data_IF_996961357675
#
_entry.id   IF_996961357675
#
_cell.length_a   1.000
_cell.length_b   1.000
_cell.length_c   1.000
_cell.angle_alpha   90.00
_cell.angle_beta   90.00
_cell.angle_gamma   90.00
#
_symmetry.space_group_name_H-M   'P 1'
#
loop_
_entity.id
_entity.type
_entity.pdbx_description
1 polymer ?
#
# COMPACT_ATOMS: atom_id res chain seq x y z
N UNK A 1 25.75 -17.85 19.55
CA UNK A 1 27.24 -18.91 18.83
C UNK A 1 27.68 -17.86 19.51
N UNK A 2 28.95 -18.03 20.50
CA UNK A 2 29.91 -17.29 21.06
C UNK A 2 30.82 -17.25 20.10
N UNK A 3 31.43 -16.58 19.48
CA UNK A 3 32.81 -16.53 18.59
C UNK A 3 33.54 -16.89 19.54
N UNK A 4 34.25 -17.67 20.43
CA UNK A 4 35.39 -17.63 21.23
C UNK A 4 36.58 -17.14 20.25
N UNK A 5 37.61 -16.38 20.10
CA UNK A 5 38.16 -15.74 19.09
C UNK A 5 39.59 -16.55 18.85
N UNK A 6 39.99 -17.50 20.05
CA UNK A 6 41.37 -18.51 19.77
C UNK A 6 40.77 -19.64 19.02
N UNK A 7 41.85 -19.97 17.74
CA UNK A 7 41.49 -20.83 17.43
C UNK A 7 41.22 -22.30 18.14
N UNK A 8 42.43 -22.65 18.74
CA UNK A 8 42.57 -23.40 19.85
C UNK A 8 41.65 -23.96 20.77
N UNK A 9 40.99 -22.90 21.06
CA UNK A 9 39.33 -23.49 22.02
C UNK A 9 38.49 -23.65 21.41
N UNK A 10 38.18 -22.72 20.09
CA UNK A 10 37.76 -23.76 19.08
C UNK A 10 37.45 -25.16 18.49
N UNK A 11 39.00 -25.49 18.27
CA UNK A 11 39.08 -26.77 18.13
C UNK A 11 39.10 -27.81 19.27
N UNK A 12 38.86 -27.56 20.30
CA UNK A 12 38.51 -27.93 21.87
C UNK A 12 36.88 -28.36 22.05
N UNK A 13 36.15 -27.07 21.48
CA UNK A 13 34.97 -27.22 22.03
C UNK A 13 34.63 -27.65 20.55
N UNK A 14 34.77 -27.86 19.05
CA UNK A 14 34.29 -28.84 18.24
C UNK A 14 34.83 -29.97 18.14
N UNK A 15 35.63 -30.32 18.92
CA UNK A 15 35.80 -31.99 19.57
C UNK A 15 34.92 -32.49 20.01
N UNK A 16 34.38 -31.24 21.63
CA UNK A 16 33.64 -32.16 22.38
C UNK A 16 32.22 -32.23 21.41
N UNK A 17 31.87 -31.27 20.86
CA UNK A 17 30.59 -31.67 20.01
C UNK A 17 30.45 -32.82 18.94
N UNK A 18 31.43 -32.52 18.28
CA UNK A 18 31.91 -34.11 17.29
C UNK A 18 31.81 -35.37 18.29
N UNK A 19 31.79 -35.25 19.46
CA UNK A 19 32.21 -36.95 20.78
C UNK A 19 31.00 -36.95 20.90
N UNK A 20 29.93 -35.82 21.18
CA UNK A 20 28.95 -36.01 21.90
C UNK A 20 27.80 -36.20 20.76
N UNK A 21 28.12 -35.66 19.03
CA UNK A 21 27.64 -35.96 17.99
C UNK A 21 27.38 -37.54 17.72
N UNK A 22 28.82 -37.84 18.03
CA UNK A 22 29.08 -39.51 17.57
C UNK A 22 28.50 -40.45 19.11
N UNK A 23 28.19 -39.92 20.04
CA UNK A 23 27.60 -40.50 21.43
C UNK A 23 26.20 -40.79 21.36
N UNK A 24 25.67 -40.04 20.63
CA UNK A 24 24.48 -39.56 20.18
C UNK A 24 23.79 -40.58 19.19
N UNK A 25 24.27 -40.29 17.86
CA UNK A 25 24.97 -41.79 16.73
C UNK A 25 24.95 -42.80 17.28
N UNK A 26 25.85 -43.06 18.17
CA UNK A 26 26.03 -44.44 19.01
C UNK A 26 24.56 -44.94 19.80
N UNK A 27 23.66 -43.91 20.36
CA UNK A 27 22.40 -44.17 20.89
C UNK A 27 21.30 -44.51 19.87
N UNK A 28 21.51 -43.77 18.97
CA UNK A 28 20.34 -44.15 18.09
C UNK A 28 20.33 -45.46 17.48
N UNK A 29 22.14 -45.56 17.24
CA UNK A 29 22.50 -47.46 16.74
C UNK A 29 21.76 -48.09 17.40
N UNK A 30 21.93 -48.01 19.03
CA UNK A 30 21.95 -49.36 20.29
C UNK A 30 20.30 -49.16 20.19
N UNK A 31 19.69 -48.59 19.57
CA UNK A 31 18.54 -49.00 19.19
C UNK A 31 17.73 -48.41 20.27
N UNK A 32 18.18 -47.61 21.50
CA UNK A 32 17.03 -46.79 22.44
C UNK A 32 16.79 -45.60 21.91
N UNK A 33 16.40 -45.56 21.04
CA UNK A 33 14.93 -44.42 20.64
C UNK A 33 13.42 -44.47 21.52
N UNK A 34 13.97 -44.34 22.95
CA UNK A 34 12.92 -44.18 23.24
C UNK A 34 12.00 -43.22 23.16
N UNK A 35 11.37 -42.93 21.78
CA UNK A 35 10.07 -41.74 21.91
C UNK A 35 9.35 -42.91 20.41
N UNK A 36 9.32 -43.48 20.48
CA UNK A 36 8.55 -44.40 19.67
C UNK A 36 6.94 -43.94 19.93
N UNK A 37 6.14 -43.06 19.32
CA UNK A 37 5.07 -43.13 19.90
C UNK A 37 4.21 -44.59 19.06
N UNK A 38 3.40 -45.12 20.45
CA UNK A 38 2.34 -45.59 20.19
C UNK A 38 1.64 -45.48 18.83
N UNK A 39 1.40 -46.83 18.07
CA UNK A 39 -0.18 -46.42 17.09
C UNK A 39 -1.49 -46.13 17.59
N UNK A 40 -1.60 -45.98 18.72
CA UNK A 40 -2.53 -45.80 19.65
C UNK A 40 -2.37 -44.18 20.07
N UNK A 41 -1.23 -43.93 20.50
CA UNK A 41 -0.99 -42.50 20.52
C UNK A 41 -1.26 -41.55 19.30
N UNK A 42 -0.80 -41.79 18.63
CA UNK A 42 -0.83 -41.20 16.78
C UNK A 42 -2.51 -41.36 16.76
N UNK A 43 -3.40 -42.26 16.87
CA UNK A 43 -4.41 -42.49 16.52
C UNK A 43 -5.30 -41.55 17.58
N UNK A 44 -4.78 -41.32 19.23
CA UNK A 44 -5.69 -40.39 20.11
C UNK A 44 -4.80 -38.73 19.47
N UNK A 45 -3.76 -38.88 19.11
CA UNK A 45 -3.70 -37.43 18.66
C UNK A 45 -4.27 -37.00 17.43
N UNK A 46 -4.29 -37.73 16.46
CA UNK A 46 -5.03 -37.20 15.35
C UNK A 46 -6.82 -37.47 15.58
N UNK A 47 -7.06 -37.88 16.66
CA UNK A 47 -8.33 -37.66 16.66
C UNK A 47 -8.76 -36.57 17.76
N UNK A 48 -7.69 -35.89 18.55
CA UNK A 48 -7.85 -34.70 19.17
C UNK A 48 -7.73 -33.73 18.58
N UNK A 49 -6.74 -33.63 17.13
CA UNK A 49 -6.59 -32.89 16.01
C UNK A 49 -8.01 -32.62 15.52
N UNK A 50 -8.54 -33.62 14.85
CA UNK A 50 -9.89 -33.74 14.18
C UNK A 50 -11.36 -33.47 15.22
N UNK A 51 -10.97 -33.37 16.46
CA UNK A 51 -12.24 -32.62 17.07
C UNK A 51 -12.02 -31.43 17.35
N UNK A 52 -10.57 -30.50 17.38
CA UNK A 52 -10.59 -29.13 17.40
C UNK A 52 -10.60 -28.72 15.92
N UNK A 53 -10.04 -29.28 14.97
CA UNK A 53 -10.25 -28.69 13.86
C UNK A 53 -12.25 -28.79 13.34
N UNK A 54 -12.52 -29.37 13.56
CA UNK A 54 -14.11 -29.85 13.16
C UNK A 54 -15.14 -28.74 13.65
N UNK A 55 -14.87 -27.82 14.65
CA UNK A 55 -15.47 -26.23 15.07
C UNK A 55 -15.15 -25.16 14.26
N UNK A 56 -13.72 -25.44 13.49
CA UNK A 56 -13.22 -24.02 13.08
C UNK A 56 -13.94 -23.36 12.10
N UNK A 57 -14.71 -24.96 10.90
CA UNK A 57 -15.32 -24.03 9.71
C UNK A 57 -16.52 -23.47 10.33
N UNK A 58 -17.41 -24.22 11.22
CA UNK A 58 -18.65 -23.13 11.63
C UNK A 58 -18.31 -22.01 12.19
N UNK A 59 -17.35 -21.60 13.32
CA UNK A 59 -16.91 -20.90 13.72
C UNK A 59 -16.60 -19.83 12.67
N UNK A 60 -15.96 -19.91 11.50
CA UNK A 60 -15.71 -19.35 10.38
C UNK A 60 -16.76 -18.41 9.67
N UNK A 61 -17.75 -19.80 9.68
CA UNK A 61 -18.97 -19.54 8.88
C UNK A 61 -20.27 -18.73 9.48
N UNK A 62 -20.14 -18.58 10.72
CA UNK A 62 -20.54 -17.36 11.88
C UNK A 62 -19.98 -16.22 11.64
N UNK A 63 -18.89 -16.13 11.42
CA UNK A 63 -18.31 -15.19 11.39
C UNK A 63 -18.72 -14.25 9.81
N UNK A 64 -18.53 -15.45 9.10
CA UNK A 64 -19.09 -14.92 7.50
C UNK A 64 -20.48 -14.01 7.49
N UNK A 65 -21.31 -14.86 8.43
CA UNK A 65 -22.60 -14.34 8.54
C UNK A 65 -22.50 -13.16 9.15
N UNK A 66 -21.87 -12.81 10.54
CA UNK A 66 -21.93 -11.76 11.21
C UNK A 66 -21.33 -10.42 10.50
N UNK A 67 -20.21 -10.75 9.57
CA UNK A 67 -20.00 -9.85 8.64
C UNK A 67 -20.82 -9.49 7.55
N UNK A 68 -21.99 -9.92 7.03
CA UNK A 68 -22.67 -9.76 5.83
C UNK A 68 -23.74 -9.26 6.45
N UNK A 69 -24.67 -9.62 8.30
CA UNK A 69 -25.49 -9.05 8.78
C UNK A 69 -25.19 -7.65 9.22
N UNK A 70 -23.80 -7.26 9.58
CA UNK A 70 -23.28 -5.92 9.87
C UNK A 70 -23.17 -5.19 8.26
N UNK A 71 -23.07 -5.29 7.42
CA UNK A 71 -23.42 -4.88 5.83
C UNK A 71 -24.80 -4.63 5.69
N UNK A 72 -25.90 -5.69 6.01
CA UNK A 72 -26.80 -5.43 5.49
C UNK A 72 -27.60 -4.48 6.79
N UNK A 73 -27.28 -4.53 7.95
CA UNK A 73 -27.62 -3.42 9.02
C UNK A 73 -27.18 -2.30 8.80
N UNK A 74 -26.03 -1.51 8.27
CA UNK A 74 -25.57 -0.66 7.95
C UNK A 74 -26.22 0.21 6.82
N UNK A 75 -26.89 -0.80 5.82
CA UNK A 75 -27.10 -0.39 4.79
C UNK A 75 -28.70 0.24 5.13
N UNK A 76 -29.67 -0.50 6.07
CA UNK A 76 -30.66 -0.41 6.27
C UNK A 76 -31.29 1.26 7.01
N UNK A 77 -29.53 1.30 7.96
CA UNK A 77 -29.64 2.55 8.81
C UNK A 77 -29.36 3.72 8.30
N UNK A 78 -28.39 3.66 6.99
CA UNK A 78 -28.38 4.23 5.60
C UNK A 78 -29.45 5.45 5.18
N UNK A 79 -30.27 3.87 4.89
CA UNK A 79 -31.79 4.08 3.73
C UNK A 79 -32.80 4.96 5.71
N UNK A 80 -32.57 4.73 6.12
CA UNK A 80 -33.14 5.38 7.45
C UNK A 80 -33.14 6.81 7.38
N UNK A 81 -31.83 7.46 6.62
CA UNK A 81 -31.01 8.60 6.93
C UNK A 81 -30.94 9.25 8.16
N UNK A 82 -30.94 8.31 9.02
CA UNK A 82 -31.19 9.01 10.71
C UNK A 82 -29.36 9.45 10.92
N UNK A 83 -28.65 8.94 9.99
CA UNK A 83 -26.60 8.72 10.08
C UNK A 83 -26.11 9.51 9.42
N UNK A 84 -24.88 10.05 9.53
CA UNK A 84 -24.33 10.62 8.51
C UNK A 84 -23.10 9.85 8.59
N UNK A 85 -22.59 10.05 7.14
CA UNK A 85 -21.54 9.51 6.62
C UNK A 85 -20.47 9.13 7.25
N UNK A 86 -19.95 10.11 8.10
CA UNK A 86 -19.05 10.05 9.41
C UNK A 86 -19.22 8.90 10.34
N UNK A 87 -20.74 8.85 11.31
CA UNK A 87 -21.03 7.87 11.84
C UNK A 87 -21.26 6.52 11.49
N UNK A 88 -21.67 6.44 10.39
CA UNK A 88 -21.79 5.25 9.71
C UNK A 88 -20.39 4.41 9.50
N UNK A 89 -19.38 5.22 8.66
CA UNK A 89 -17.61 4.88 8.88
C UNK A 89 -17.56 4.10 10.16
N UNK A 90 -17.56 5.08 11.02
CA UNK A 90 -17.45 4.80 13.18
C UNK A 90 -18.38 3.67 12.99
N UNK A 91 -19.44 3.69 12.41
CA UNK A 91 -19.88 2.25 13.01
C UNK A 91 -19.52 1.12 12.68
N UNK A 92 -19.11 1.04 11.32
CA UNK A 92 -18.72 0.16 10.83
C UNK A 92 -17.35 -0.74 10.98
N UNK A 93 -16.26 0.47 11.21
CA UNK A 93 -14.78 0.05 11.67
C UNK A 93 -14.99 -0.36 13.46
N UNK A 94 -16.14 0.01 14.32
CA UNK A 94 -15.73 -0.32 15.51
C UNK A 94 -16.43 -1.69 15.32
N UNK A 95 -17.80 -2.42 14.84
CA UNK A 95 -18.17 -3.22 14.51
C UNK A 95 -17.50 -4.30 14.05
N UNK A 96 -16.36 -3.55 13.29
CA UNK A 96 -15.87 -4.64 12.18
C UNK A 96 -14.25 -5.23 13.47
N UNK A 97 -14.29 -4.34 13.97
CA UNK A 97 -12.92 -3.96 15.23
C UNK A 97 -13.30 -5.35 16.45
N UNK A 98 -14.93 -5.48 16.56
CA UNK A 98 -15.25 -6.54 17.54
C UNK A 98 -15.46 -7.53 17.20
N UNK A 99 -15.98 -7.68 15.82
CA UNK A 99 -15.76 -9.12 15.45
C UNK A 99 -14.34 -9.97 14.78
N UNK A 100 -13.52 -8.76 14.24
CA UNK A 100 -12.42 -9.34 14.25
C UNK A 100 -11.31 -9.70 15.52
N UNK A 101 -11.33 -8.60 16.03
CA UNK A 101 -10.12 -8.62 17.39
C UNK A 101 -10.38 -8.90 18.45
N UNK A 102 -12.08 -8.54 18.80
CA UNK A 102 -12.68 -9.15 20.49
C UNK A 102 -12.89 -10.39 20.60
N UNK A 103 -13.61 -10.68 18.97
CA UNK A 103 -14.44 -12.32 19.00
C UNK A 103 -12.93 -13.14 19.30
N UNK A 104 -13.67 -14.36 19.99
CA UNK A 104 -12.36 -15.37 19.90
C UNK A 104 -12.38 -16.17 18.64
N UNK A 105 -13.40 -15.82 17.88
CA UNK A 105 -13.47 -16.78 16.08
C UNK A 105 -12.98 -16.02 15.24
N UNK A 106 -12.61 -14.35 15.67
CA UNK A 106 -12.11 -13.67 14.82
C UNK A 106 -10.86 -13.45 15.10
N UNK A 107 -10.28 -13.78 15.96
CA UNK A 107 -8.62 -13.75 16.43
C UNK A 107 -8.19 -15.03 15.83
N UNK A 108 -8.96 -16.30 15.59
CA UNK A 108 -8.57 -17.40 15.27
C UNK A 108 -8.68 -17.37 13.64
N UNK A 109 -9.60 -16.66 13.04
CA UNK A 109 -9.48 -16.41 11.89
C UNK A 109 -8.14 -15.51 11.50
N UNK A 110 -7.84 -14.67 12.23
CA UNK A 110 -6.58 -13.93 12.11
C UNK A 110 -5.12 -14.34 11.51
N UNK A 111 -5.02 -15.39 13.41
CA UNK A 111 -4.01 -16.79 13.30
C UNK A 111 -3.69 -17.50 12.55
N UNK A 112 -4.97 -17.84 12.09
CA UNK A 112 -4.79 -18.80 10.72
C UNK A 112 -4.74 -17.79 9.41
N UNK A 113 -5.57 -16.90 9.39
CA UNK A 113 -4.81 -15.97 8.30
C UNK A 113 -3.56 -15.61 8.00
N UNK A 114 -2.67 -15.55 9.06
CA UNK A 114 -1.33 -15.04 8.49
C UNK A 114 -0.95 -16.52 8.31
N UNK A 115 -0.86 -17.30 8.76
CA UNK A 115 -0.38 -18.81 8.69
C UNK A 115 -0.67 -19.30 7.08
N UNK A 116 -2.03 -19.07 6.66
CA UNK A 116 -2.84 -19.94 5.24
C UNK A 116 -2.54 -18.95 4.50
N UNK A 117 -2.01 -17.34 3.99
CA UNK A 117 -2.54 -16.40 3.33
C UNK A 117 -0.98 -16.53 2.52
N UNK A 118 0.18 -17.21 2.83
CA UNK A 118 1.39 -17.74 1.54
C UNK A 118 0.90 -18.85 1.16
N UNK A 119 1.05 -18.74 -0.37
CA UNK A 119 1.11 -19.91 -1.54
C UNK A 119 1.38 -20.89 -0.35
N UNK A 120 2.64 -20.70 -0.01
CA UNK A 120 3.94 -21.39 0.74
C UNK A 120 3.56 -22.44 2.06
N UNK A 121 2.53 -21.42 3.05
CA UNK A 121 2.45 -21.93 3.99
C UNK A 121 1.05 -22.81 3.58
N UNK A 122 0.58 -22.84 2.70
CA UNK A 122 -0.44 -24.31 2.17
C UNK A 122 0.05 -25.11 1.62
N UNK A 123 0.76 -25.15 0.92
CA UNK A 123 2.13 -26.44 0.71
C UNK A 123 2.66 -26.98 1.80
N UNK A 124 3.47 -25.94 2.62
CA UNK A 124 4.25 -26.60 3.16
C UNK A 124 2.91 -27.59 4.49
N UNK A 125 2.10 -27.23 4.84
CA UNK A 125 0.81 -28.31 5.41
C UNK A 125 0.44 -28.91 4.75
N UNK A 126 -0.05 -29.05 3.73
CA UNK A 126 -0.51 -30.09 2.48
C UNK A 126 1.22 -30.95 2.17
N UNK A 127 1.90 -30.46 2.68
CA UNK A 127 2.98 -31.54 2.05
C UNK A 127 3.90 -32.59 3.28
N UNK A 128 3.58 -31.48 4.40
CA UNK A 128 3.81 -31.65 6.04
C UNK A 128 2.89 -33.43 5.92
N UNK A 129 1.32 -32.80 5.61
CA UNK A 129 0.23 -33.72 5.71
C UNK A 129 0.48 -35.27 5.31
N UNK A 130 1.03 -34.87 4.09
CA UNK A 130 1.64 -35.99 3.06
C UNK A 130 3.01 -36.58 3.33
N UNK A 131 3.94 -35.98 3.92
CA UNK A 131 4.78 -36.22 4.64
C UNK A 131 4.19 -37.45 6.22
N UNK A 132 3.74 -37.29 7.13
CA UNK A 132 2.98 -37.53 7.74
C UNK A 132 2.16 -38.72 7.32
N UNK A 133 1.49 -38.96 5.74
CA UNK A 133 0.46 -40.10 5.35
C UNK A 133 1.38 -41.14 4.99
N UNK A 134 2.72 -40.77 4.48
CA UNK A 134 3.83 -41.53 4.28
C UNK A 134 4.02 -42.49 4.85
N UNK A 135 3.84 -42.32 6.63
CA UNK A 135 4.78 -43.02 7.76
C UNK A 135 4.59 -44.30 7.65
N UNK A 136 5.31 -45.28 8.41
CA UNK A 136 5.05 -46.28 7.82
C UNK A 136 3.98 -47.16 9.04
N UNK A 137 3.38 -45.96 9.74
CA UNK A 137 2.76 -46.76 11.65
C UNK A 137 1.51 -46.20 10.92
N UNK A 138 0.87 -45.60 10.01
CA UNK A 138 -0.06 -45.12 9.70
C UNK A 138 -1.17 -45.91 8.29
N UNK A 139 -0.91 -47.39 8.89
CA UNK A 139 -2.02 -48.31 7.68
C UNK A 139 -2.75 -48.66 8.74
N UNK A 140 -4.39 -48.67 7.82
CA UNK A 140 -5.72 -49.31 8.10
C UNK A 140 -6.64 -47.68 8.61
N UNK A 141 -7.23 -48.32 9.63
CA UNK A 141 -8.00 -46.97 9.84
C UNK A 141 -7.50 -45.73 10.43
N UNK A 142 -6.16 -45.18 10.59
CA UNK A 142 -5.66 -44.03 11.01
C UNK A 142 -5.67 -42.87 9.45
N UNK A 143 -5.12 -43.70 8.90
CA UNK A 143 -5.44 -43.72 7.95
C UNK A 143 -6.43 -42.50 6.89
N UNK A 144 -7.77 -43.33 7.54
CA UNK A 144 -8.98 -42.81 7.27
C UNK A 144 -9.20 -41.51 8.14
N UNK A 145 -8.45 -41.62 9.37
CA UNK A 145 -8.83 -40.44 10.24
C UNK A 145 -8.15 -39.05 9.87
N UNK A 146 -6.86 -39.76 9.13
CA UNK A 146 -6.38 -38.61 8.49
C UNK A 146 -6.59 -37.54 6.88
N UNK A 147 -7.51 -38.47 6.41
CA UNK A 147 -8.14 -38.47 4.80
C UNK A 147 -9.38 -37.27 5.62
N UNK A 148 -9.90 -37.66 6.80
CA UNK A 148 -10.98 -36.85 7.62
C UNK A 148 -10.55 -35.66 7.81
N UNK A 149 -9.32 -35.21 8.56
CA UNK A 149 -8.50 -34.02 9.02
C UNK A 149 -8.35 -33.15 7.67
N UNK A 150 -7.94 -34.09 6.55
CA UNK A 150 -7.84 -33.79 5.41
C UNK A 150 -8.54 -32.72 4.39
N UNK A 151 -9.83 -33.53 4.73
CA UNK A 151 -11.29 -32.74 4.71
C UNK A 151 -11.52 -31.81 5.47
N UNK A 152 -11.53 -31.98 6.48
CA UNK A 152 -11.73 -30.03 7.52
C UNK A 152 -10.56 -29.21 7.10
N UNK A 153 -9.68 -29.38 6.56
CA UNK A 153 -8.87 -28.58 6.28
C UNK A 153 -9.20 -27.96 5.43
N UNK A 154 -9.78 -28.98 3.95
CA UNK A 154 -10.13 -28.28 2.97
C UNK A 154 -11.54 -27.18 3.30
N UNK A 155 -12.46 -27.60 4.38
CA UNK A 155 -13.63 -26.80 4.68
C UNK A 155 -13.16 -25.59 5.27
N UNK A 156 -11.68 -25.41 6.07
CA UNK A 156 -11.53 -24.39 6.99
C UNK A 156 -10.59 -23.41 5.80
N UNK A 157 -10.15 -23.82 4.69
CA UNK A 157 -9.51 -23.08 3.23
C UNK A 157 -10.67 -21.99 2.69
N UNK A 158 -11.92 -23.10 2.36
CA UNK A 158 -12.92 -22.48 2.17
C UNK A 158 -13.64 -21.43 2.79
N UNK A 159 -13.55 -22.12 3.93
CA UNK A 159 -14.07 -21.10 5.17
C UNK A 159 -13.56 -19.92 5.22
N UNK A 160 -12.22 -19.92 5.34
CA UNK A 160 -11.35 -18.29 5.12
C UNK A 160 -11.54 -17.83 3.60
N UNK A 161 -11.57 -18.34 2.60
CA UNK A 161 -11.83 -17.93 1.16
C UNK A 161 -13.14 -16.59 1.41
N UNK A 162 -13.80 -18.03 1.97
CA UNK A 162 -15.56 -17.37 1.73
C UNK A 162 -15.55 -15.90 2.51
N UNK A 163 -15.09 -16.23 4.65
CA UNK A 163 -15.22 -14.62 4.50
C UNK A 163 -14.21 -13.54 4.06
N UNK A 164 -13.10 -14.02 3.59
CA UNK A 164 -12.74 -12.74 2.37
C UNK A 164 -13.41 -12.26 1.57
N UNK A 165 -13.81 -12.81 1.29
CA UNK A 165 -15.01 -12.76 -0.41
C UNK A 165 -15.90 -11.94 0.04
N UNK A 166 -16.94 -12.14 1.40
CA UNK A 166 -17.67 -11.66 2.19
C UNK A 166 -17.07 -10.27 2.54
N UNK A 167 -15.96 -9.92 3.09
CA UNK A 167 -15.11 -8.78 3.32
C UNK A 167 -15.07 -7.68 2.28
N UNK A 168 -14.46 -7.97 1.13
CA UNK A 168 -14.95 -8.08 -0.05
C UNK A 168 -15.65 -6.85 -0.94
N UNK A 169 -16.92 -7.99 -0.23
CA UNK A 169 -18.53 -7.27 -0.69
C UNK A 169 -18.71 -6.44 0.23
N UNK A 170 -18.63 -6.26 1.31
CA UNK A 170 -19.15 -5.23 2.76
C UNK A 170 -18.31 -4.07 2.08
N UNK A 171 -17.01 -3.82 2.24
CA UNK A 171 -16.50 -3.02 1.86
C UNK A 171 -16.64 -2.09 0.65
N UNK A 172 -16.70 -3.27 -0.31
CA UNK A 172 -17.13 -2.36 -1.78
C UNK A 172 -18.63 -1.70 -1.78
N UNK A 173 -19.25 -2.57 -1.29
CA UNK A 173 -20.91 -1.97 -0.60
C UNK A 173 -20.62 -0.96 0.06
N UNK A 174 -19.63 -0.70 1.07
CA UNK A 174 -19.73 0.66 1.83
C UNK A 174 -19.44 1.34 1.36
N UNK A 175 -18.59 1.27 0.43
CA UNK A 175 -17.78 2.06 -0.42
C UNK A 175 -19.02 2.87 -1.24
N UNK A 176 -19.56 2.13 -2.46
CA UNK A 176 -20.34 2.44 -3.11
C UNK A 176 -21.51 3.34 -2.55
N UNK A 177 -21.52 3.25 -1.27
CA UNK A 177 -23.07 3.33 -0.79
C UNK A 177 -22.48 4.99 -0.07
N UNK A 178 -21.57 4.94 0.37
CA UNK A 178 -20.78 6.57 1.14
C UNK A 178 -20.52 7.22 -0.33
N UNK A 179 -20.30 7.22 -1.21
CA UNK A 179 -20.20 7.69 -2.66
C UNK A 179 -21.64 7.72 -3.21
N UNK A 180 -22.56 6.91 -3.17
CA UNK A 180 -23.58 7.83 -3.20
C UNK A 180 -24.64 8.41 -2.67
N UNK A 181 -24.39 8.73 -0.79
CA UNK A 181 -25.21 9.30 0.01
C UNK A 181 -24.12 10.85 -0.49
N UNK A 182 -22.99 10.92 -0.13
CA UNK A 182 -22.20 12.22 -0.40
C UNK A 182 -22.79 12.96 -2.01
N UNK A 183 -22.74 12.27 -3.22
CA UNK A 183 -23.07 12.85 -4.52
C UNK A 183 -24.30 13.14 -4.46
N UNK A 184 -25.60 12.53 -3.87
CA UNK A 184 -26.74 12.74 -3.37
C UNK A 184 -26.78 14.00 -2.34
N UNK A 185 -26.20 14.02 -2.05
CA UNK A 185 -25.95 15.37 -0.59
C UNK A 185 -25.37 16.60 -1.32
N UNK A 186 -24.55 16.28 -2.16
CA UNK A 186 -23.56 17.41 -2.52
C UNK A 186 -24.69 18.06 -3.79
N UNK A 187 -25.38 17.15 -4.66
CA UNK A 187 -26.49 17.59 -5.62
C UNK A 187 -27.43 18.18 -5.22
N UNK A 188 -27.88 17.66 -3.90
CA UNK A 188 -29.15 18.56 -3.15
C UNK A 188 -28.42 20.21 -2.41
N UNK A 189 -27.46 20.24 -2.11
CA UNK A 189 -26.76 21.81 -1.37
C UNK A 189 -26.11 22.26 -2.93
N UNK A 190 -26.27 22.01 -4.22
CA UNK A 190 -25.75 22.73 -5.62
C UNK A 190 -27.21 23.30 -6.03
N UNK A 191 -28.03 22.05 -6.23
CA UNK A 191 -29.41 22.58 -6.52
C UNK A 191 -29.98 23.80 -5.51
N UNK A 192 -29.95 24.13 -3.86
CA UNK A 192 -30.16 24.36 -3.50
C UNK A 192 -29.69 25.97 -3.60
N UNK A 193 -27.97 25.88 -3.45
CA UNK A 193 -27.19 27.01 -3.87
C UNK A 193 -27.99 27.47 -5.36
N UNK A 194 -27.97 26.98 -6.56
CA UNK A 194 -28.65 27.61 -7.35
C UNK A 194 -29.58 27.99 -6.98
N UNK A 195 -30.71 27.51 -6.57
CA UNK A 195 -32.23 28.35 -5.81
C UNK A 195 -31.74 29.27 -5.33
N UNK A 196 -31.22 29.62 -4.75
CA UNK A 196 -30.39 30.97 -3.92
C UNK A 196 -30.10 31.66 -4.92
N UNK A 197 -28.98 31.29 -5.76
CA UNK A 197 -28.30 32.38 -6.85
C UNK A 197 -29.38 32.63 -7.38
N UNK A 198 -30.40 32.15 -8.25
CA UNK A 198 -30.55 32.62 -9.17
C UNK A 198 -31.67 33.82 -8.25
N UNK A 199 -33.00 33.70 -7.47
CA UNK A 199 -33.49 34.39 -6.03
C UNK A 199 -32.55 35.41 -6.17
N UNK A 200 -31.66 35.39 -5.82
CA UNK A 200 -30.77 36.77 -5.48
C UNK A 200 -30.31 37.95 -6.22
N UNK A 201 -30.20 36.79 -7.62
CA UNK A 201 -29.71 37.44 -8.64
C UNK A 201 -31.28 38.40 -9.63
N UNK A 202 -32.15 37.32 -9.36
CA UNK A 202 -33.60 38.35 -9.51
C UNK A 202 -33.89 39.27 -8.56
N UNK A 203 -33.52 39.20 -7.65
CA UNK A 203 -34.12 40.64 -6.18
C UNK A 203 -33.54 41.37 -6.35
N UNK A 204 -31.79 41.17 -6.72
CA UNK A 204 -30.76 42.12 -7.27
C UNK A 204 -31.07 43.08 -8.77
N UNK A 205 -31.76 42.37 -9.72
CA UNK A 205 -32.01 42.87 -10.79
C UNK A 205 -33.22 43.74 -10.55
N UNK A 206 -34.15 43.49 -9.43
CA UNK A 206 -35.42 44.05 -9.50
C UNK A 206 -35.57 45.22 -8.65
N UNK A 207 -34.60 45.25 -7.72
CA UNK A 207 -34.48 46.16 -6.80
C UNK A 207 -32.79 46.81 -6.55
N UNK A 208 -32.06 47.22 -7.61
CA UNK A 208 -31.08 47.95 -7.30
C UNK A 208 -30.34 48.61 -6.32
N UNK A 209 -29.31 48.09 -5.65
CA UNK A 209 -29.06 48.93 -4.40
C UNK A 209 -30.04 49.23 -3.52
N UNK A 210 -31.18 48.51 -3.01
CA UNK A 210 -31.74 48.27 -1.75
C UNK A 210 -31.03 48.56 -0.76
N UNK A 211 -31.03 49.75 0.40
CA UNK A 211 -30.35 49.95 1.59
C UNK A 211 -31.39 49.12 2.41
N UNK A 212 -32.41 48.03 1.82
CA UNK A 212 -33.07 47.13 2.97
C UNK A 212 -32.54 45.62 2.58
N UNK A 213 -31.46 45.90 1.76
CA UNK A 213 -30.82 44.17 1.64
C UNK A 213 -29.64 44.39 2.24
N UNK A 214 -29.53 42.99 3.23
CA UNK A 214 -27.90 42.99 3.78
C UNK A 214 -26.79 42.72 2.54
N UNK A 215 -26.75 43.37 1.71
CA UNK A 215 -25.64 42.92 0.47
C UNK A 215 -25.56 44.22 -0.72
N UNK A 216 -24.76 44.77 -0.88
CA UNK A 216 -24.91 45.52 -2.07
C UNK A 216 -24.25 45.04 -3.43
N UNK A 217 -25.30 45.36 -4.11
CA UNK A 217 -25.08 44.90 -6.00
C UNK A 217 -24.19 45.32 -6.80
N UNK A 218 -23.68 46.70 -6.31
CA UNK A 218 -22.80 47.51 -6.90
C UNK A 218 -23.22 48.08 -7.93
N UNK A 219 -24.15 47.47 -8.69
CA UNK A 219 -24.36 47.61 -10.00
C UNK A 219 -24.61 49.08 -10.75
N UNK A 220 -23.81 50.04 -10.72
CA UNK A 220 -23.75 51.13 -11.37
C UNK A 220 -24.18 50.76 -12.36
N UNK A 221 -25.61 51.60 -13.20
CA UNK A 221 -25.82 51.32 -14.62
C UNK A 221 -25.36 52.92 -15.04
N UNK A 222 -23.81 52.28 -15.51
CA UNK A 222 -23.31 53.07 -16.33
C UNK A 222 -23.77 52.92 -18.05
N UNK A 223 -24.55 53.84 -18.25
CA UNK A 223 -25.18 54.04 -19.53
C UNK A 223 -23.66 54.10 -20.31
N UNK A 224 -22.80 53.05 -20.93
CA UNK A 224 -22.05 53.07 -21.90
C UNK A 224 -22.59 53.45 -23.38
N UNK A 225 -22.36 54.99 -23.16
CA UNK A 225 -22.78 55.11 -24.87
C UNK A 225 -22.42 54.44 -25.68
N UNK A 226 -23.14 53.76 -26.83
CA UNK A 226 -22.68 52.49 -27.41
C UNK A 226 -21.24 53.06 -28.87
N UNK A 227 -20.85 52.25 -28.49
CA UNK A 227 -19.52 52.24 -28.86
C UNK A 227 -19.84 52.10 -30.36
N UNK A 228 -19.07 52.71 -31.05
CA UNK A 228 -19.46 53.16 -32.82
C UNK A 228 -19.12 51.85 -33.36
N UNK A 229 -19.68 50.81 -33.29
CA UNK A 229 -19.80 49.63 -34.36
C UNK A 229 -19.38 50.18 -35.60
N UNK A 230 -18.22 49.72 -35.68
CA UNK A 230 -17.55 49.43 -37.18
C UNK A 230 -17.91 48.01 -37.50
N UNK A 231 -18.69 48.06 -38.85
CA UNK A 231 -19.16 46.55 -39.23
C UNK A 231 -17.81 45.46 -38.89
N UNK A 232 -17.71 44.36 -38.37
CA UNK A 232 -16.84 43.53 -38.05
C UNK A 232 -16.19 43.05 -39.50
N UNK A 233 -15.36 43.25 -40.00
CA UNK A 233 -14.44 42.84 -41.00
C UNK A 233 -14.52 41.24 -40.80
N UNK A 234 -15.13 40.77 -41.76
CA UNK A 234 -15.15 39.27 -41.50
C UNK A 234 -14.08 38.35 -41.14
N UNK A 235 -13.75 37.57 -39.85
CA UNK A 235 -12.40 37.10 -39.76
C UNK A 235 -12.05 36.04 -40.87
N UNK A 236 -10.93 36.42 -41.77
CA UNK A 236 -10.49 34.81 -43.19
C UNK A 236 -9.79 34.48 -41.67
N UNK A 237 -10.64 33.14 -41.59
CA UNK A 237 -10.39 32.01 -41.07
C UNK A 237 -8.77 31.50 -41.59
N UNK A 238 -7.85 31.80 -41.29
CA UNK A 238 -6.41 31.12 -41.47
C UNK A 238 -6.38 29.91 -41.35
N UNK A 239 -6.01 28.81 -42.43
CA UNK A 239 -6.33 27.63 -41.96
C UNK A 239 -4.81 27.45 -41.45
N UNK A 240 -4.97 26.30 -40.41
CA UNK A 240 -4.05 25.98 -39.44
C UNK A 240 -3.06 25.46 -40.25
N UNK A 241 -1.60 25.71 -40.11
CA UNK A 241 -0.31 24.90 -40.92
C UNK A 241 -0.75 23.38 -40.27
N UNK A 242 -0.85 22.40 -41.65
CA UNK A 242 -0.37 20.94 -41.29
C UNK A 242 0.58 20.56 -40.54
N UNK A 243 0.51 19.73 -39.83
CA UNK A 243 1.88 19.10 -38.79
C UNK A 243 2.22 17.69 -40.12
N UNK A 244 3.20 18.46 -40.90
CA UNK A 244 4.46 17.60 -41.35
C UNK A 244 4.60 16.01 -40.41
N UNK A 245 3.66 14.87 -41.01
CA UNK A 245 3.81 13.40 -40.55
C UNK A 245 5.99 13.60 -40.76
N UNK A 246 6.86 13.72 -40.01
CA UNK A 246 7.90 13.16 -40.46
C UNK A 246 7.76 11.89 -40.47
N UNK A 247 7.75 10.89 -41.25
CA UNK A 247 7.42 9.52 -41.25
C UNK A 247 8.93 8.43 -41.44
N UNK A 248 10.12 9.38 -42.07
CA UNK A 248 11.37 9.19 -42.20
C UNK A 248 12.27 9.63 -41.60
N UNK A 249 12.81 9.01 -39.88
CA UNK A 249 13.65 9.01 -39.21
C UNK A 249 13.33 6.96 -38.80
N UNK A 250 14.11 6.39 -39.25
CA UNK A 250 14.63 5.32 -38.66
C UNK A 250 15.24 5.58 -37.58
N UNK A 251 14.62 5.89 -36.30
CA UNK A 251 14.72 6.03 -35.10
C UNK A 251 14.95 4.21 -34.57
N UNK A 252 16.21 3.53 -34.10
CA UNK A 252 15.82 2.68 -33.34
C UNK A 252 15.09 2.54 -32.71
N UNK A 253 14.26 0.85 -32.07
CA UNK A 253 12.80 0.81 -31.51
C UNK A 253 14.27 1.61 -30.12
N UNK A 254 13.13 2.28 -29.22
CA UNK A 254 13.92 2.85 -27.81
C UNK A 254 13.99 1.27 -27.30
N UNK A 255 14.85 1.28 -26.19
CA UNK A 255 15.34 0.20 -25.72
C UNK A 255 14.98 0.51 -24.30
N UNK A 256 13.61 -0.24 -23.96
CA UNK A 256 13.03 -0.28 -22.86
C UNK A 256 13.48 -0.45 -21.46
N UNK A 257 14.90 -1.18 -21.46
CA UNK A 257 15.68 -0.63 -20.37
C UNK A 257 15.87 0.92 -19.90
N UNK A 258 17.13 1.27 -20.98
CA UNK A 258 16.99 2.27 -21.31
C UNK A 258 15.95 3.47 -20.87
N UNK A 259 14.77 3.22 -21.31
CA UNK A 259 13.35 4.15 -20.50
C UNK A 259 12.96 3.90 -19.35
N UNK A 260 13.18 2.63 -18.93
CA UNK A 260 13.27 2.27 -17.49
C UNK A 260 14.12 2.74 -16.63
N UNK A 261 15.41 2.89 -16.78
CA UNK A 261 16.60 3.45 -15.84
C UNK A 261 16.53 4.77 -16.64
N UNK A 262 15.50 5.65 -17.40
CA UNK A 262 15.91 6.91 -17.35
C UNK A 262 14.50 7.76 -16.82
N UNK A 263 13.30 7.08 -16.40
CA UNK A 263 12.35 7.60 -16.36
C UNK A 263 11.72 7.98 -14.91
N UNK A 264 13.02 8.01 -13.98
CA UNK A 264 12.66 8.26 -12.77
C UNK A 264 14.27 8.30 -11.61
N UNK A 265 14.35 9.26 -10.83
CA UNK A 265 15.68 9.84 -10.25
C UNK A 265 16.23 8.74 -9.03
N UNK A 266 17.31 8.18 -9.08
CA UNK A 266 18.07 7.00 -8.65
C UNK A 266 18.74 7.72 -7.34
N UNK A 267 17.67 8.42 -6.23
CA UNK A 267 17.96 8.83 -5.33
C UNK A 267 19.10 7.66 -4.38
N UNK A 268 19.04 6.45 -4.11
CA UNK A 268 19.80 5.77 -3.46
C UNK A 268 21.19 5.60 -4.33
N UNK A 269 21.45 5.49 -5.47
CA UNK A 269 23.01 6.11 -6.07
C UNK A 269 23.47 7.33 -5.84
N UNK A 270 22.79 8.42 -5.59
CA UNK A 270 23.17 9.70 -5.71
C UNK A 270 23.49 10.03 -4.05
N UNK A 271 22.79 10.10 -3.20
CA UNK A 271 22.85 9.83 -2.43
C UNK A 271 24.25 9.13 -1.82
N UNK A 272 24.60 7.85 -2.30
CA UNK A 272 25.75 7.13 -2.26
C UNK A 272 27.26 7.99 -2.89
N UNK A 273 27.09 8.34 -4.19
CA UNK A 273 28.18 9.43 -4.39
C UNK A 273 28.09 10.52 -3.39
N UNK A 274 27.19 11.18 -3.31
CA UNK A 274 27.32 12.02 -2.37
C UNK A 274 28.05 12.00 -0.90
N UNK A 275 27.77 10.77 -0.29
CA UNK A 275 28.39 10.03 0.93
C UNK A 275 29.77 10.10 0.69
N UNK A 276 30.06 9.52 -0.45
CA UNK A 276 31.74 9.22 -0.57
C UNK A 276 32.42 10.66 -0.54
N UNK A 277 32.02 11.48 -1.01
CA UNK A 277 32.64 12.85 -0.94
C UNK A 277 31.77 14.26 -0.52
N UNK A 278 31.16 14.46 0.55
CA UNK A 278 30.14 15.24 1.04
C UNK A 278 30.71 17.05 0.73
N UNK A 279 29.72 17.90 0.47
CA UNK A 279 30.12 18.92 0.81
C UNK A 279 29.53 19.69 2.08
N UNK A 280 29.97 20.26 3.04
CA UNK A 280 29.76 20.50 4.76
C UNK A 280 29.75 21.73 4.43
N UNK A 281 28.51 22.49 5.12
CA UNK A 281 28.32 23.89 5.49
C UNK A 281 28.16 23.80 6.81
N UNK A 282 28.72 24.03 7.69
CA UNK A 282 28.27 23.53 9.09
C UNK A 282 28.53 21.93 9.61
N UNK A 283 28.06 21.72 10.28
CA UNK A 283 27.48 20.41 10.52
C UNK A 283 25.99 19.63 9.37
N UNK A 284 25.57 20.23 8.35
CA UNK A 284 24.79 19.83 7.41
C UNK A 284 25.23 19.85 6.41
N UNK A 285 24.84 18.76 5.37
CA UNK A 285 25.46 18.21 3.95
C UNK A 285 24.70 19.40 2.85
N UNK A 286 25.29 20.11 2.34
CA UNK A 286 25.01 20.91 1.15
C UNK A 286 24.69 19.95 0.01
N UNK A 287 23.65 19.83 -0.30
CA UNK A 287 23.03 18.67 -1.07
C UNK A 287 23.45 19.47 -3.09
N UNK A 288 23.34 20.68 -3.50
CA UNK A 288 23.54 21.55 -4.21
C UNK A 288 24.83 21.40 -4.74
N UNK A 289 25.80 21.80 -3.49
CA UNK A 289 27.28 21.82 -3.70
C UNK A 289 27.47 20.54 -3.68
N UNK A 290 27.01 19.61 -3.07
CA UNK A 290 27.68 18.11 -3.37
C UNK A 290 27.28 17.67 -4.87
N UNK A 291 26.17 17.99 -5.03
CA UNK A 291 25.51 17.53 -6.31
C UNK A 291 26.20 18.35 -7.65
N UNK A 292 26.79 19.20 -7.77
CA UNK A 292 27.82 19.98 -8.66
C UNK A 292 29.03 19.50 -8.24
N UNK A 293 29.48 19.01 -7.97
CA UNK A 293 30.84 18.19 -7.84
C UNK A 293 30.77 16.80 -8.50
N UNK A 294 29.78 15.86 -8.78
CA UNK A 294 29.40 14.87 -9.88
C UNK A 294 29.85 15.29 -10.59
N UNK A 295 30.17 13.46 -11.42
CA UNK A 295 30.52 13.75 -13.18
C UNK A 295 29.33 14.34 -13.64
N UNK A 296 29.41 14.62 -14.68
CA UNK A 296 28.82 14.86 -15.70
C UNK A 296 27.73 14.01 -16.14
N UNK A 297 28.08 12.66 -16.07
CA UNK A 297 27.11 11.67 -16.51
C UNK A 297 26.25 11.64 -15.42
N UNK A 298 26.08 11.82 -14.27
CA UNK A 298 25.11 11.30 -12.90
C UNK A 298 24.81 12.88 -12.63
N UNK A 299 25.02 13.99 -13.29
CA UNK A 299 23.98 15.28 -13.14
C UNK A 299 22.78 15.96 -13.82
N UNK A 300 22.05 14.76 -14.13
CA UNK A 300 20.33 14.57 -14.68
C UNK A 300 19.84 15.43 -13.80
N UNK A 301 18.88 15.98 -14.86
CA UNK A 301 17.43 16.82 -14.26
C UNK A 301 16.59 16.19 -13.38
N UNK A 302 16.52 14.58 -13.17
CA UNK A 302 15.55 13.92 -12.57
C UNK A 302 15.69 13.67 -10.98
N UNK A 303 17.09 13.66 -10.78
CA UNK A 303 18.06 13.54 -9.76
C UNK A 303 17.68 14.71 -8.66
N UNK A 304 17.48 15.98 -9.56
CA UNK A 304 16.92 17.10 -8.31
C UNK A 304 15.32 16.81 -8.01
N UNK A 305 14.91 16.10 -9.02
CA UNK A 305 13.16 15.91 -8.65
C UNK A 305 13.42 14.43 -7.67
N UNK A 306 14.19 13.60 -7.79
CA UNK A 306 13.98 12.92 -6.65
C UNK A 306 14.75 13.47 -5.39
N UNK A 307 15.29 14.61 -4.93
CA UNK A 307 15.51 15.48 -4.08
C UNK A 307 14.48 15.97 -3.39
N UNK A 308 14.13 16.73 -4.17
CA UNK A 308 13.28 17.62 -4.28
C UNK A 308 11.94 17.15 -3.50
N UNK A 309 11.75 15.85 -3.73
CA UNK A 309 10.38 14.74 -3.16
C UNK A 309 10.74 14.00 -1.98
N UNK A 310 12.02 13.91 -1.99
CA UNK A 310 12.53 13.19 -0.18
C UNK A 310 13.33 13.95 0.60
N UNK A 311 13.38 14.94 0.31
CA UNK A 311 14.06 16.38 1.25
C UNK A 311 13.83 17.18 1.40
N UNK A 312 13.27 18.15 2.13
CA UNK A 312 12.97 19.41 2.77
C UNK A 312 14.20 20.58 2.06
N UNK A 313 13.29 21.64 1.22
CA UNK A 313 14.11 22.55 1.38
C UNK A 313 13.91 23.68 1.94
N UNK A 314 15.01 24.00 2.99
CA UNK A 314 14.92 25.31 3.57
C UNK A 314 15.20 26.46 3.41
N UNK A 315 14.89 27.22 3.76
CA UNK A 315 15.82 28.90 3.39
C UNK A 315 14.22 29.84 2.50
N UNK A 316 15.38 31.21 2.32
CA UNK A 316 14.69 32.36 1.53
C UNK A 316 15.45 32.56 0.58
N UNK A 317 17.13 31.74 0.63
CA UNK A 317 18.11 32.17 -0.95
C UNK A 317 17.72 30.80 -1.68
N UNK A 318 18.03 30.91 -3.01
CA UNK A 318 18.43 30.48 -3.68
C UNK A 318 19.79 29.97 -4.17
N UNK A 319 19.98 28.18 -4.49
CA UNK A 319 20.72 27.79 -5.01
C UNK A 319 20.79 27.00 -6.47
N UNK A 320 22.11 27.19 -7.08
CA UNK A 320 21.51 26.92 -8.57
C UNK A 320 22.54 25.11 -8.48
N UNK A 321 21.73 24.71 -9.37
CA UNK A 321 22.37 23.07 -9.64
C UNK A 321 22.44 22.87 -11.45
N UNK A 322 23.76 22.56 -11.37
CA UNK A 322 24.19 22.29 -12.77
C UNK A 322 24.10 20.87 -13.52
N UNK A 323 22.86 20.74 -14.11
CA UNK A 323 22.96 19.34 -14.82
C UNK A 323 23.07 19.81 -16.20
N UNK A 324 23.00 18.12 -16.44
CA UNK A 324 23.47 17.81 -18.40
C UNK A 324 22.29 17.11 -18.21
N UNK A 325 21.71 17.58 -19.96
CA UNK A 325 20.57 17.01 -20.56
C UNK A 325 21.11 15.40 -21.19
N UNK A 326 19.89 14.93 -21.88
CA UNK A 326 20.32 13.64 -22.28
C UNK A 326 21.03 13.61 -23.54
N UNK A 327 20.95 15.12 -24.04
CA UNK A 327 21.59 16.11 -25.34
C UNK A 327 22.86 16.48 -25.39
N UNK A 328 24.09 16.29 -23.93
CA UNK A 328 24.63 17.26 -23.65
C UNK A 328 24.89 18.41 -23.47
N UNK A 329 23.91 18.94 -23.57
CA UNK A 329 23.05 20.13 -23.10
C UNK A 329 23.19 21.01 -21.34
N UNK A 330 24.30 21.65 -21.17
CA UNK A 330 24.59 22.11 -19.24
C UNK A 330 23.37 22.76 -19.45
N UNK A 331 22.54 22.61 -18.55
CA UNK A 331 20.94 23.73 -17.65
C UNK A 331 21.16 23.77 -16.24
N UNK A 332 20.98 25.41 -15.79
CA UNK A 332 21.00 25.42 -14.75
C UNK A 332 19.84 25.88 -13.88
N UNK A 333 19.27 25.00 -12.93
CA UNK A 333 18.37 25.27 -12.35
C UNK A 333 18.14 25.74 -11.23
N UNK A 334 17.23 26.58 -10.41
CA UNK A 334 17.52 26.88 -9.21
C UNK A 334 16.18 26.69 -8.36
N UNK A 335 17.18 26.58 -7.16
CA UNK A 335 15.59 26.18 -5.93
C UNK A 335 16.22 26.80 -4.75
N UNK A 336 15.45 26.22 -3.54
CA UNK A 336 15.88 26.47 -2.40
C UNK A 336 16.71 25.74 -1.58
N UNK A 337 17.76 25.61 -0.63
CA UNK A 337 18.91 25.37 -0.59
C UNK A 337 17.92 24.13 0.29
N UNK A 338 18.66 22.59 -0.12
CA UNK A 338 18.83 21.30 0.93
C UNK A 338 19.62 21.40 1.27
N UNK A 339 19.61 21.22 2.73
CA UNK A 339 20.29 20.84 3.91
C UNK A 339 20.13 19.53 4.95
N UNK A 340 20.87 19.04 4.63
CA UNK A 340 20.31 17.58 5.10
C UNK A 340 21.60 16.82 6.10
N UNK A 341 21.32 16.51 7.48
CA UNK A 341 22.24 15.84 8.42
C UNK A 341 23.09 14.52 7.36
N UNK A 342 23.57 14.27 8.06
CA UNK A 342 24.32 12.61 7.94
C UNK A 342 23.71 11.54 8.27
N UNK A 343 23.01 11.51 9.64
CA UNK A 343 21.59 10.46 9.69
C UNK A 343 20.54 10.42 8.60
N UNK A 344 20.22 11.57 8.16
CA UNK A 344 19.11 11.39 7.19
C UNK A 344 19.54 10.47 5.56
N UNK A 345 20.67 10.69 5.57
CA UNK A 345 21.65 10.51 4.08
C UNK A 345 21.33 8.81 4.18
N UNK A 346 21.91 8.55 5.93
CA UNK A 346 21.66 6.89 6.15
C UNK A 346 20.30 5.81 5.90
N UNK A 347 19.62 7.01 6.42
CA UNK A 347 17.82 6.87 6.52
C UNK A 347 17.47 5.72 5.10
N UNK A 348 17.69 7.10 4.29
CA UNK A 348 17.95 6.93 2.70
C UNK A 348 18.27 5.30 2.10
N UNK A 349 19.21 5.57 2.46
CA UNK A 349 20.10 4.12 2.24
C UNK A 349 19.46 2.87 2.61
N UNK A 350 18.62 2.85 3.94
CA UNK A 350 18.18 1.69 4.74
C UNK A 350 16.78 1.48 4.25
N UNK A 351 15.97 2.41 3.67
CA UNK A 351 14.49 2.45 3.50
C UNK A 351 14.88 1.96 2.29
N UNK A 352 15.56 1.39 1.02
CA UNK A 352 15.15 0.81 -0.10
C UNK A 352 15.86 -0.18 -0.66
#
# INVERSE_FOLDING_TARGET
>A
MQLTEDPRERITLLNREIKARKHEIKRILQGRSDNRLSEQDVDDIIAVIHNTLRGVPVELHELALSERDNGDELRRRMQSGGMSVDEILTAYHDEYRRAFRESDSGRRFEDAFQVIVTDEGRQQIDDAMRAIAKTPYLAGETNALLGQVKSELAHIYDGIEDVRRQMRVSDEAVSRLVRQQTDTRYRTMLDTLNKLFVKLNTEAKADPDDSSAPYETDTAFVRLAGLPTRPAKPMTRATTPGLDDRTDAQTPPPDIRSMIEVGGPRLKRMVSLIRENPCKRGDLVDMAASFNQLPAEERRESEIIGFLGSMRAEGDDYVTWHCVTLNGAQRSWRTRPIMVDEHLLDDIMEEG
#
